data_IF_696135664585
#
_entry.id   IF_696135664585
#
_cell.length_a   1.000
_cell.length_b   1.000
_cell.length_c   1.000
_cell.angle_alpha   90.00
_cell.angle_beta   90.00
_cell.angle_gamma   90.00
#
_symmetry.space_group_name_H-M   'P 1'
#
loop_
_entity.id
_entity.type
_entity.pdbx_description
1 polymer ?
#
# COMPACT_ATOMS: atom_id res chain seq x y z
N UNK A 1 -11.81 -25.18 15.44
CA UNK A 1 -11.06 -24.36 15.82
C UNK A 1 -11.40 -23.14 15.85
N UNK A 2 -12.41 -22.96 17.90
CA UNK A 2 -13.06 -21.68 18.15
C UNK A 2 -11.64 -20.86 18.14
N UNK A 3 -11.08 -19.82 17.12
CA UNK A 3 -10.57 -19.23 17.55
C UNK A 3 -11.57 -17.91 18.27
N UNK A 4 -10.84 -17.39 19.37
CA UNK A 4 -11.26 -16.71 20.48
C UNK A 4 -11.16 -15.05 19.68
N UNK A 5 -12.24 -14.59 19.54
CA UNK A 5 -12.33 -12.93 18.13
C UNK A 5 -11.99 -11.79 19.10
N UNK A 6 -12.41 -12.36 20.27
CA UNK A 6 -11.83 -11.52 21.65
C UNK A 6 -10.26 -10.71 21.11
N UNK A 7 -9.39 -11.73 20.65
CA UNK A 7 -7.88 -10.94 20.29
C UNK A 7 -7.95 -9.78 19.35
N UNK A 8 -8.85 -9.77 18.92
CA UNK A 8 -9.19 -8.80 17.78
C UNK A 8 -9.63 -6.96 18.19
N UNK A 9 -10.10 -6.93 19.19
CA UNK A 9 -10.83 -6.24 20.39
C UNK A 9 -9.60 -5.12 20.42
N UNK A 10 -9.52 -4.06 19.78
CA UNK A 10 -8.60 -2.62 19.65
C UNK A 10 -7.52 -2.70 18.58
N UNK A 11 -7.76 -3.87 18.07
CA UNK A 11 -6.39 -4.37 16.85
C UNK A 11 -6.48 -3.00 16.18
N UNK A 12 -5.43 -3.53 15.40
CA UNK A 12 -5.72 -2.07 14.03
C UNK A 12 -4.88 -3.37 13.09
N UNK A 13 -5.68 -3.46 11.61
CA UNK A 13 -5.13 -4.11 10.72
C UNK A 13 -4.40 -2.88 9.74
N UNK A 14 -3.55 -3.25 9.01
CA UNK A 14 -2.51 -2.06 8.41
C UNK A 14 -2.80 -2.17 6.87
N UNK A 15 -2.95 -3.93 6.35
CA UNK A 15 -2.99 -3.87 5.23
C UNK A 15 -4.08 -4.85 4.56
N UNK A 16 -5.20 -4.52 4.15
CA UNK A 16 -6.11 -5.02 3.32
C UNK A 16 -6.61 -4.74 1.99
N UNK A 17 -6.59 -5.89 1.56
CA UNK A 17 -6.87 -5.54 0.37
C UNK A 17 -8.41 -5.89 0.01
N UNK A 18 -8.92 -4.65 -1.09
CA UNK A 18 -10.74 -4.50 -0.97
C UNK A 18 -10.99 -4.53 -2.83
N UNK A 19 -12.18 -5.09 -3.08
CA UNK A 19 -13.02 -4.84 -4.50
C UNK A 19 -13.49 -3.78 -4.40
N UNK A 20 -14.00 -3.36 -5.43
CA UNK A 20 -13.64 -3.43 -6.92
C UNK A 20 -11.44 -3.81 -7.43
N UNK A 21 -11.13 -4.96 -7.12
CA UNK A 21 -10.02 -4.98 -8.18
C UNK A 21 -9.77 -5.95 -9.43
N UNK A 22 -8.32 -6.10 -9.83
CA UNK A 22 -8.42 -6.92 -10.90
C UNK A 22 -8.36 -8.53 -10.60
N UNK A 23 -8.39 -8.89 -8.92
CA UNK A 23 -8.01 -10.22 -8.75
C UNK A 23 -9.28 -10.51 -7.70
N UNK A 24 -10.13 -11.40 -7.30
CA UNK A 24 -11.07 -11.22 -7.02
C UNK A 24 -10.64 -11.01 -5.17
N UNK A 25 -11.30 -10.30 -4.52
CA UNK A 25 -11.16 -9.60 -3.02
C UNK A 25 -12.27 -10.68 -2.65
N UNK A 26 -11.93 -10.70 -0.88
CA UNK A 26 -12.80 -11.16 0.07
C UNK A 26 -13.70 -10.34 0.05
N UNK A 27 -14.17 -9.15 -0.10
CA UNK A 27 -15.11 -7.92 0.48
C UNK A 27 -14.72 -6.60 -0.05
N UNK A 28 -15.84 -5.56 0.09
CA UNK A 28 -15.13 -4.17 -0.21
C UNK A 28 -15.01 -3.52 1.11
N UNK A 29 -14.83 -1.91 1.11
CA UNK A 29 -14.76 -1.20 2.09
C UNK A 29 -16.07 -1.43 3.19
N UNK A 30 -17.50 -1.56 2.69
CA UNK A 30 -18.27 -1.48 3.66
C UNK A 30 -18.56 -2.91 4.61
N UNK A 31 -18.32 -3.89 3.80
CA UNK A 31 -18.35 -5.35 4.87
C UNK A 31 -17.38 -5.21 5.44
N UNK A 32 -16.01 -5.13 4.84
CA UNK A 32 -15.09 -4.91 5.98
C UNK A 32 -15.06 -4.29 7.11
N UNK A 33 -15.55 -3.16 7.19
CA UNK A 33 -16.14 -2.35 8.45
C UNK A 33 -17.01 -2.51 9.26
N UNK A 34 -18.12 -3.33 8.57
CA UNK A 34 -18.85 -4.05 9.38
C UNK A 34 -18.47 -5.12 10.68
N UNK A 35 -17.48 -5.78 9.47
CA UNK A 35 -17.07 -6.88 10.20
C UNK A 35 -16.07 -6.97 11.31
N UNK A 36 -15.20 -5.77 11.40
CA UNK A 36 -14.31 -5.29 11.77
C UNK A 36 -15.22 -4.51 12.91
N UNK A 37 -15.86 -3.73 13.01
CA UNK A 37 -16.83 -3.24 13.89
C UNK A 37 -17.51 -4.61 14.76
N UNK A 38 -17.66 -5.20 14.34
CA UNK A 38 -18.65 -6.20 14.96
C UNK A 38 -17.71 -7.30 15.58
N UNK A 39 -16.06 -6.97 15.64
CA UNK A 39 -15.37 -7.76 16.61
C UNK A 39 -14.59 -6.73 17.47
N UNK A 40 -15.14 -5.54 17.32
CA UNK A 40 -14.57 -4.64 18.12
C UNK A 40 -13.08 -3.92 17.48
N UNK A 41 -12.75 -3.98 17.25
CA UNK A 41 -11.34 -3.57 15.96
C UNK A 41 -11.17 -2.02 16.29
N UNK A 42 -10.23 -1.87 16.15
CA UNK A 42 -10.03 -0.12 16.38
C UNK A 42 -9.69 0.86 15.38
N UNK A 43 -9.39 0.10 14.26
CA UNK A 43 -9.16 0.48 12.77
C UNK A 43 -9.05 -0.64 12.27
N UNK A 44 -9.15 -0.34 10.62
CA UNK A 44 -8.72 -0.89 9.60
C UNK A 44 -8.73 -0.31 8.20
N UNK A 45 -6.97 -0.54 7.54
CA UNK A 45 -6.57 -0.01 6.60
C UNK A 45 -6.80 -0.69 5.16
N UNK A 46 -7.04 -0.12 3.86
CA UNK A 46 -8.23 -1.05 2.78
C UNK A 46 -6.76 0.06 1.95
N UNK A 47 -6.91 -0.89 0.63
CA UNK A 47 -5.75 -0.88 -0.13
C UNK A 47 -6.57 -1.71 -1.34
N UNK A 48 -6.31 -1.04 -2.66
CA UNK A 48 -6.68 -1.63 -3.71
C UNK A 48 -5.01 -1.90 -4.87
N UNK A 49 -4.68 -2.27 -5.67
CA UNK A 49 -3.57 -2.14 -6.78
C UNK A 49 -4.13 -0.89 -8.01
N UNK A 50 -5.29 -0.63 -8.49
CA UNK A 50 -5.91 -0.29 -9.46
C UNK A 50 -6.20 1.21 -9.27
N UNK A 51 -6.66 1.68 -7.93
CA UNK A 51 -6.68 3.24 -7.64
C UNK A 51 -6.70 3.41 -5.93
N UNK A 52 -6.74 5.14 -5.68
CA UNK A 52 -6.67 5.47 -4.82
C UNK A 52 -7.95 4.45 -3.78
N UNK A 53 -8.21 4.28 -2.29
CA UNK A 53 -8.57 4.01 -1.65
C UNK A 53 -9.29 4.53 -0.21
N UNK A 54 -9.01 6.28 -0.29
CA UNK A 54 -9.17 7.14 0.43
C UNK A 54 -10.89 7.30 0.45
N UNK A 55 -11.48 7.36 -1.16
CA UNK A 55 -12.83 7.61 -1.49
C UNK A 55 -13.78 6.15 -0.58
N UNK A 56 -13.14 5.04 -0.52
CA UNK A 56 -13.76 3.95 -0.33
C UNK A 56 -13.77 3.74 1.43
N UNK A 57 -12.76 4.59 1.90
CA UNK A 57 -12.63 4.74 3.61
C UNK A 57 -13.38 5.84 3.50
N UNK A 58 -13.37 6.73 2.92
CA UNK A 58 -14.70 7.77 3.56
C UNK A 58 -15.57 7.73 3.42
N UNK A 59 -16.25 6.62 2.30
CA UNK A 59 -17.57 6.19 2.56
C UNK A 59 -18.10 5.18 3.32
N UNK A 60 -16.75 4.19 3.89
CA UNK A 60 -17.60 3.37 5.07
C UNK A 60 -17.01 4.12 5.90
N UNK A 61 -16.76 4.95 6.21
CA UNK A 61 -16.98 5.58 7.37
C UNK A 61 -18.18 6.42 7.94
N UNK A 62 -18.79 7.05 6.46
CA UNK A 62 -19.97 7.48 7.02
C UNK A 62 -21.36 6.20 7.32
N UNK A 63 -20.83 4.90 7.65
CA UNK A 63 -21.83 4.20 8.49
C UNK A 63 -22.10 4.18 9.88
N UNK A 64 -21.63 5.40 10.33
CA UNK A 64 -21.18 5.46 11.59
C UNK A 64 -21.01 4.21 12.93
N UNK A 65 -19.65 3.62 12.11
CA UNK A 65 -19.59 2.58 13.11
C UNK A 65 -18.73 2.95 14.14
N UNK A 66 -18.09 2.46 14.76
CA UNK A 66 -17.23 2.74 15.81
C UNK A 66 -15.42 2.45 15.37
N UNK A 67 -15.12 1.24 14.44
CA UNK A 67 -14.37 1.05 14.03
C UNK A 67 -13.80 2.09 12.90
N UNK A 68 -12.72 2.65 12.58
CA UNK A 68 -11.76 3.74 11.77
C UNK A 68 -11.65 2.50 10.38
N UNK A 69 -11.90 3.56 9.39
CA UNK A 69 -11.29 3.33 8.25
C UNK A 69 -9.95 3.64 7.52
N UNK A 70 -9.30 3.88 6.99
CA UNK A 70 -8.21 4.56 6.70
C UNK A 70 -8.09 3.93 4.93
N UNK A 71 -7.78 4.68 3.94
CA UNK A 71 -6.71 4.65 2.84
C UNK A 71 -6.04 4.62 2.05
N UNK A 72 -5.50 4.19 1.29
CA UNK A 72 -4.13 4.98 0.68
C UNK A 72 -3.79 4.97 -0.93
N UNK A 73 -2.64 4.90 -1.65
CA UNK A 73 -2.67 4.32 -2.79
C UNK A 73 -1.18 3.28 -2.72
N UNK A 74 -1.79 2.30 -3.43
CA UNK A 74 -0.30 1.77 -3.94
C UNK A 74 0.51 2.25 -5.22
N UNK A 75 1.64 2.40 -5.62
CA UNK A 75 2.04 3.02 -6.77
C UNK A 75 2.61 2.28 -7.55
N UNK A 76 1.28 1.50 -8.40
CA UNK A 76 1.79 0.83 -9.90
C UNK A 76 1.67 1.84 -11.08
N UNK A 77 1.86 0.85 -12.42
CA UNK A 77 1.62 2.28 -13.29
C UNK A 77 0.39 2.43 -13.63
N UNK A 78 -0.41 1.87 -13.13
CA UNK A 78 -2.32 2.53 -13.66
C UNK A 78 -2.53 3.74 -12.26
N UNK A 79 -1.94 3.55 -11.17
CA UNK A 79 -2.18 4.82 -10.44
C UNK A 79 -0.91 5.89 -10.73
N UNK A 80 -0.18 5.62 -11.81
CA UNK A 80 0.74 6.86 -11.88
C UNK A 80 2.18 6.49 -11.57
N UNK A 81 2.20 5.44 -10.75
CA UNK A 81 3.76 4.91 -10.15
C UNK A 81 4.27 5.72 -9.77
N UNK A 82 5.75 6.03 -9.74
CA UNK A 82 6.31 7.43 -8.59
C UNK A 82 6.06 8.58 -8.75
N UNK A 83 4.69 8.94 -9.49
CA UNK A 83 4.47 10.37 -9.58
C UNK A 83 3.99 11.33 -8.46
N UNK A 84 4.74 12.24 -7.89
CA UNK A 84 4.88 12.92 -6.58
C UNK A 84 3.27 13.34 -6.61
N UNK A 85 2.51 13.97 -7.55
CA UNK A 85 1.37 14.55 -7.62
C UNK A 85 0.36 13.67 -7.36
N UNK A 86 0.22 12.76 -7.80
CA UNK A 86 -0.45 11.29 -7.48
C UNK A 86 -0.46 11.13 -5.59
N UNK A 87 0.61 11.07 -5.43
CA UNK A 87 1.23 11.10 -3.77
C UNK A 87 0.25 12.39 -3.15
N UNK A 88 0.81 13.12 -3.56
CA UNK A 88 0.17 14.62 -2.79
C UNK A 88 -1.76 14.84 -2.53
N UNK A 89 -1.86 14.62 -3.98
CA UNK A 89 -3.30 14.70 -3.86
C UNK A 89 -3.57 13.52 -3.19
N UNK A 90 -3.28 12.47 -2.66
CA UNK A 90 -4.07 10.89 -2.22
C UNK A 90 -3.88 11.65 -0.85
N UNK A 91 -2.49 12.04 -0.23
CA UNK A 91 -1.84 12.81 1.20
C UNK A 91 -3.33 13.74 1.68
N UNK A 92 -3.80 14.47 0.71
CA UNK A 92 -4.34 15.96 1.22
C UNK A 92 -6.19 15.43 1.19
N UNK A 93 -6.38 14.50 0.54
CA UNK A 93 -7.62 13.79 0.45
C UNK A 93 -8.21 12.93 1.57
N UNK A 94 -6.46 12.65 2.65
CA UNK A 94 -7.09 11.97 3.63
C UNK A 94 -6.07 10.91 3.89
N UNK A 95 -5.88 10.29 2.58
CA UNK A 95 -4.66 9.09 2.35
C UNK A 95 -3.67 8.82 3.63
N UNK A 96 -3.71 7.95 4.28
CA UNK A 96 -3.18 7.62 5.44
C UNK A 96 -1.25 6.75 5.18
N UNK A 97 -1.51 5.31 4.18
CA UNK A 97 -1.19 4.93 3.40
C UNK A 97 -0.21 5.23 2.22
N UNK A 98 0.95 5.57 1.95
CA UNK A 98 1.30 5.10 0.16
C UNK A 98 2.35 3.95 0.10
N UNK A 99 1.83 2.84 -0.91
CA UNK A 99 2.32 1.84 -1.10
C UNK A 99 3.51 2.28 -2.36
N UNK A 100 4.80 2.12 -2.05
CA UNK A 100 5.38 1.77 -3.10
C UNK A 100 5.29 0.69 -4.01
N UNK A 101 5.50 0.60 -5.21
CA UNK A 101 5.39 -0.53 -6.55
C UNK A 101 5.24 -1.65 -5.60
N UNK A 102 4.01 -2.18 -6.60
CA UNK A 102 4.02 -3.78 -5.68
C UNK A 102 4.01 -4.56 -6.85
N UNK A 103 2.82 -4.85 -7.46
CA UNK A 103 2.97 -5.53 -9.04
C UNK A 103 3.75 -4.89 -10.17
N UNK A 104 4.14 -3.96 -10.27
CA UNK A 104 4.71 -3.14 -11.29
C UNK A 104 6.25 -3.23 -10.73
N UNK A 105 6.71 -3.46 -9.26
CA UNK A 105 7.94 -3.07 -8.98
C UNK A 105 8.53 -4.45 -9.86
N UNK A 106 9.73 -3.94 -10.37
CA UNK A 106 10.81 -4.41 -10.91
C UNK A 106 11.39 -6.14 -10.29
N UNK A 107 11.50 -6.08 -8.51
CA UNK A 107 11.73 -7.34 -8.01
C UNK A 107 10.57 -8.33 -8.10
N UNK A 108 9.33 -7.23 -8.07
CA UNK A 108 7.74 -8.71 -8.16
C UNK A 108 7.74 -9.17 -9.33
N UNK A 109 8.41 -8.22 -10.61
CA UNK A 109 8.18 -9.13 -12.09
C UNK A 109 9.36 -10.20 -12.29
N UNK A 110 10.51 -9.78 -11.60
CA UNK A 110 11.92 -10.62 -11.57
C UNK A 110 11.18 -12.15 -11.03
N UNK A 111 11.00 -11.79 -9.66
CA UNK A 111 10.14 -12.91 -8.91
C UNK A 111 9.13 -13.90 -9.45
N UNK A 112 8.34 -13.40 -10.42
CA UNK A 112 7.03 -14.22 -11.16
C UNK A 112 8.00 -14.53 -12.18
N UNK A 113 8.49 -14.10 -12.52
CA UNK A 113 9.38 -15.14 -13.82
C UNK A 113 9.76 -16.04 -13.40
N UNK A 114 10.39 -16.19 -11.92
CA UNK A 114 11.26 -17.07 -11.37
C UNK A 114 10.47 -18.48 -10.47
N UNK A 115 8.54 -17.93 -10.85
CA UNK A 115 7.81 -18.97 -10.40
C UNK A 115 7.52 -18.66 -8.90
N UNK A 116 7.84 -18.00 -8.40
CA UNK A 116 7.35 -17.34 -7.15
C UNK A 116 5.46 -17.01 -7.18
N UNK A 117 4.98 -17.04 -5.70
CA UNK A 117 3.71 -17.12 -6.02
C UNK A 117 3.18 -15.85 -6.18
N UNK A 118 3.71 -14.46 -6.19
CA UNK A 118 3.62 -13.31 -6.64
C UNK A 118 3.01 -13.59 -8.10
N UNK A 119 2.96 -14.56 -8.77
CA UNK A 119 2.86 -14.24 -10.40
C UNK A 119 1.14 -14.36 -10.36
N UNK A 120 0.78 -14.88 -9.64
CA UNK A 120 -0.74 -14.53 -9.49
C UNK A 120 -1.47 -13.47 -9.79
N UNK A 121 -0.15 -12.32 -8.89
CA UNK A 121 -1.22 -11.24 -8.94
C UNK A 121 -0.07 -10.02 -10.29
N UNK A 122 0.55 -10.35 -10.37
CA UNK A 122 1.83 -9.75 -11.72
C UNK A 122 1.06 -10.08 -13.33
N UNK A 123 0.86 -10.98 -12.94
CA UNK A 123 0.70 -11.45 -14.68
C UNK A 123 -0.70 -11.77 -15.07
N UNK A 124 -1.50 -10.74 -14.33
CA UNK A 124 -3.19 -10.17 -14.23
C UNK A 124 -2.74 -8.68 -14.64
N UNK A 125 -1.51 -7.80 -13.88
CA UNK A 125 -1.15 -6.50 -13.48
C UNK A 125 -1.30 -5.75 -15.08
N UNK A 126 -0.83 -6.50 -16.55
CA UNK A 126 -0.29 -6.05 -17.28
C UNK A 126 -1.54 -5.33 -18.12
N UNK A 127 -3.07 -5.78 -18.10
CA UNK A 127 -4.29 -5.51 -19.03
C UNK A 127 -3.91 -5.92 -19.96
N UNK A 128 -2.41 -6.88 -20.73
CA UNK A 128 -2.19 -7.27 -22.17
C UNK A 128 -1.76 -5.77 -22.68
N UNK A 129 -1.04 -4.95 -21.90
CA UNK A 129 -0.10 -3.92 -22.07
C UNK A 129 1.21 -3.92 -21.92
N UNK A 130 2.13 -3.62 -22.25
CA UNK A 130 3.64 -3.36 -21.96
C UNK A 130 3.80 -2.77 -20.57
N UNK A 131 4.30 -3.69 -19.58
CA UNK A 131 4.88 -2.86 -17.91
C UNK A 131 5.82 -2.11 -18.10
N UNK A 132 5.85 -1.15 -17.80
CA UNK A 132 7.54 -0.98 -17.41
C UNK A 132 8.28 -0.76 -15.77
N UNK A 133 9.31 -1.33 -15.83
CA UNK A 133 9.27 -1.84 -14.21
C UNK A 133 9.79 -1.35 -13.43
N UNK A 134 9.15 -1.02 -11.93
CA UNK A 134 9.41 0.35 -11.42
C UNK A 134 10.40 -0.12 -10.41
N UNK A 135 11.49 0.81 -10.46
CA UNK A 135 13.08 0.45 -9.64
C UNK A 135 12.52 2.19 -8.45
N UNK A 136 12.91 2.18 -7.64
CA UNK A 136 13.34 3.19 -6.57
C UNK A 136 14.33 3.66 -6.31
N UNK A 137 15.75 3.38 -7.12
CA UNK A 137 16.54 3.39 -7.28
C UNK A 137 17.39 3.91 -8.92
N UNK A 138 18.27 4.43 -8.84
CA UNK A 138 18.53 5.01 -10.41
C UNK A 138 19.84 4.04 -10.56
N UNK A 139 19.98 4.82 -11.31
CA UNK A 139 21.64 3.56 -12.21
C UNK A 139 22.64 3.87 -11.49
N UNK A 140 23.10 4.68 -10.36
CA UNK A 140 24.01 4.56 -9.57
C UNK A 140 23.46 4.17 -8.17
N UNK A 141 22.43 3.38 -7.81
CA UNK A 141 21.90 2.65 -6.45
C UNK A 141 21.31 3.83 -5.66
N UNK A 142 21.43 4.80 -6.01
CA UNK A 142 20.78 6.07 -5.14
C UNK A 142 18.79 6.15 -5.55
N UNK A 143 18.42 6.24 -4.17
CA UNK A 143 16.91 6.88 -3.99
C UNK A 143 17.03 8.09 -5.42
N UNK A 144 15.78 7.65 -6.37
CA UNK A 144 15.36 8.84 -7.05
C UNK A 144 15.11 10.10 -6.84
N UNK A 145 14.86 11.69 -7.11
CA UNK A 145 14.59 12.52 -6.84
C UNK A 145 13.13 12.53 -6.61
N UNK A 146 12.41 11.39 -7.07
CA UNK A 146 10.52 11.63 -6.48
C UNK A 146 10.58 10.44 -5.93
N UNK A 147 11.65 9.94 -5.32
CA UNK A 147 11.17 9.26 -4.45
C UNK A 147 11.37 9.73 -2.85
N UNK A 148 12.70 10.16 -2.91
CA UNK A 148 12.60 11.73 -2.06
C UNK A 148 11.88 12.24 -1.66
N UNK A 149 11.04 13.15 -2.65
CA UNK A 149 9.99 13.76 -2.83
C UNK A 149 8.73 13.17 -1.67
N UNK A 150 8.78 12.04 -2.17
CA UNK A 150 7.50 10.95 -1.94
C UNK A 150 7.83 10.51 -0.36
N UNK A 151 8.86 11.04 0.31
CA UNK A 151 9.29 10.05 1.45
C UNK A 151 9.26 11.65 2.78
N UNK A 152 9.62 12.80 1.56
CA UNK A 152 9.66 14.02 2.70
C UNK A 152 7.93 14.36 2.90
N UNK A 153 7.00 14.22 1.30
CA UNK A 153 6.20 13.89 2.04
C UNK A 153 5.08 13.21 2.90
N UNK A 154 5.49 12.35 2.75
CA UNK A 154 5.06 11.29 3.77
C UNK A 154 5.24 11.96 4.99
N UNK A 155 6.65 11.69 5.25
CA UNK A 155 6.33 12.74 6.11
C UNK A 155 6.49 13.91 7.29
N UNK A 156 5.76 14.96 5.97
CA UNK A 156 4.63 16.13 6.00
C UNK A 156 3.62 15.93 6.33
N UNK A 157 3.09 14.98 6.26
CA UNK A 157 1.48 14.74 6.16
C UNK A 157 1.50 13.29 7.44
N UNK A 158 2.25 12.91 8.48
CA UNK A 158 2.52 12.22 8.90
C UNK A 158 1.88 10.90 8.39
N UNK A 159 1.79 10.37 7.39
CA UNK A 159 1.85 9.60 6.92
C UNK A 159 2.52 7.95 6.74
N UNK A 160 2.35 6.43 6.74
CA UNK A 160 2.75 5.61 6.62
C UNK A 160 3.41 5.48 4.74
N UNK A 161 4.19 5.06 4.59
CA UNK A 161 5.08 4.55 3.60
C UNK A 161 5.35 3.51 3.91
N UNK A 162 5.09 2.63 2.95
CA UNK A 162 5.24 0.62 3.03
C UNK A 162 5.75 0.55 1.67
N UNK A 163 6.90 -0.49 2.06
CA UNK A 163 8.41 -0.81 0.65
C UNK A 163 7.09 -0.91 -0.63
N UNK A 164 5.87 -1.98 -0.07
CA UNK A 164 5.15 -2.63 -1.36
C UNK A 164 6.12 -4.08 -1.65
N UNK A 165 6.59 -4.36 -2.42
CA UNK A 165 7.05 -5.38 -3.12
C UNK A 165 8.78 -5.16 -3.74
N UNK A 166 9.18 -4.04 -3.53
CA UNK A 166 10.60 -3.10 -3.86
C UNK A 166 11.66 -4.23 -3.10
N UNK A 167 13.09 -4.32 -3.97
CA UNK A 167 13.59 -5.32 -3.44
C UNK A 167 14.73 -5.18 -1.60
N UNK A 168 15.15 -5.90 -1.61
CA UNK A 168 15.87 -6.13 0.17
C UNK A 168 16.59 -5.06 -0.05
N UNK A 169 17.50 -4.43 -1.13
CA UNK A 169 18.78 -3.62 -1.26
C UNK A 169 17.47 -2.46 -1.23
N UNK A 170 16.57 -2.22 -1.80
CA UNK A 170 15.68 -0.80 -2.10
C UNK A 170 15.32 -0.68 -0.69
N UNK A 171 14.60 -1.32 -0.14
CA UNK A 171 14.05 -1.19 1.19
C UNK A 171 15.28 -1.09 2.14
N UNK A 172 16.63 -1.47 2.21
CA UNK A 172 17.66 -0.97 2.76
C UNK A 172 18.14 0.44 2.80
N UNK A 173 17.79 1.38 1.54
CA UNK A 173 18.35 2.37 1.27
C UNK A 173 17.20 3.09 1.36
N UNK A 174 15.93 2.94 1.26
CA UNK A 174 14.77 3.56 2.08
C UNK A 174 15.46 4.01 3.71
N UNK A 175 15.37 2.88 4.34
CA UNK A 175 15.24 3.08 5.14
C UNK A 175 16.75 3.75 5.84
N UNK A 176 17.80 3.51 5.71
CA UNK A 176 19.09 4.76 5.70
C UNK A 176 18.54 5.96 5.24
N UNK A 177 17.81 6.74 4.12
CA UNK A 177 17.27 7.71 4.02
C UNK A 177 16.33 8.04 4.93
N UNK A 178 15.20 7.15 5.17
CA UNK A 178 14.06 7.49 6.27
C UNK A 178 14.98 8.23 7.92
N UNK A 179 15.83 7.50 8.35
CA UNK A 179 16.87 7.70 9.47
C UNK A 179 17.49 8.85 9.33
N UNK A 180 17.74 9.24 7.95
CA UNK A 180 18.67 10.41 7.55
C UNK A 180 17.77 11.86 7.68
N UNK A 181 16.58 11.54 7.70
CA UNK A 181 15.19 12.80 7.48
C UNK A 181 14.56 13.12 8.68
N UNK A 182 15.12 11.76 9.78
CA UNK A 182 14.63 11.68 10.89
C UNK A 182 12.93 11.05 10.38
N UNK A 183 12.54 10.40 9.74
CA UNK A 183 11.02 9.63 8.91
C UNK A 183 11.01 8.60 10.04
N UNK A 184 9.67 8.06 10.61
CA UNK A 184 9.64 6.98 11.39
C UNK A 184 8.78 6.11 11.32
N UNK A 185 7.59 6.62 10.25
CA UNK A 185 6.39 6.28 9.38
C UNK A 185 7.30 5.01 8.53
N UNK A 186 8.07 4.71 8.28
CA UNK A 186 8.57 3.60 7.43
C UNK A 186 8.09 2.14 7.47
N UNK A 187 7.07 1.39 6.67
CA UNK A 187 7.41 0.27 6.73
C UNK A 187 7.31 -0.75 6.17
N UNK A 188 7.97 -1.75 6.07
CA UNK A 188 8.94 -2.79 5.66
C UNK A 188 7.55 -3.95 5.16
N UNK A 189 7.05 -3.91 4.13
CA UNK A 189 6.31 -5.19 3.65
C UNK A 189 6.76 -5.81 2.86
N UNK A 190 6.24 -7.61 3.03
CA UNK A 190 6.44 -8.49 2.21
C UNK A 190 7.79 -8.51 2.38
N UNK A 191 8.22 -8.93 3.55
CA UNK A 191 9.54 -9.22 3.96
C UNK A 191 10.18 -10.78 3.09
N UNK A 192 10.96 -10.50 1.73
CA UNK A 192 11.08 -10.91 0.80
C UNK A 192 12.11 -12.08 0.56
#
# INVERSE_FOLDING_TARGET
MFVDDGILEGMIDLHIHVGPDYVPRYGDAFRLAKEADSRKMKAIVIKTHLAPTVDGAHLANQLGLSVKVFGGIALNGPTGGLNVRTVLATLRSGGKVIWLPTTDAEYAIKKAEKGHWIKAYVNTSSFGRKVEPLSILNEEGKLKEEVQEILRACKEYDAILASGHISPQECLALAKESKTIGYEKLEITHPN
#
